data_IF_930391883802
#
_entry.id   IF_930391883802
#
_cell.length_a   1.000
_cell.length_b   1.000
_cell.length_c   1.000
_cell.angle_alpha   90.00
_cell.angle_beta   90.00
_cell.angle_gamma   90.00
#
_symmetry.space_group_name_H-M   'P 1'
#
loop_
_entity.id
_entity.type
_entity.pdbx_description
1 polymer ?
#
# COMPACT_ATOMS: atom_id res chain seq x y z
N UNK A 1 19.09 -56.63 49.77
CA UNK A 1 18.72 -56.26 48.69
C UNK A 1 17.80 -55.22 48.31
N UNK A 2 18.79 -54.24 47.84
CA UNK A 2 17.61 -52.85 47.37
C UNK A 2 17.36 -53.12 45.63
N UNK A 3 16.85 -52.75 44.64
CA UNK A 3 16.91 -52.58 43.36
C UNK A 3 17.42 -51.13 43.74
N UNK A 4 18.75 -50.84 42.57
CA UNK A 4 18.85 -49.25 42.63
C UNK A 4 18.27 -49.06 40.97
N UNK A 5 17.05 -47.97 40.91
CA UNK A 5 16.09 -47.58 39.69
C UNK A 5 16.84 -45.98 38.95
N UNK A 6 17.93 -47.01 37.95
CA UNK A 6 18.37 -46.24 36.97
C UNK A 6 16.98 -45.46 35.79
N UNK A 7 17.09 -44.26 36.20
CA UNK A 7 16.44 -43.38 35.30
C UNK A 7 16.98 -42.75 33.96
N UNK A 8 17.42 -43.42 33.05
CA UNK A 8 17.36 -42.92 31.48
C UNK A 8 16.67 -41.34 31.71
N UNK A 9 17.32 -40.66 31.42
CA UNK A 9 16.78 -39.42 30.87
C UNK A 9 17.08 -39.11 29.58
N UNK A 10 16.06 -39.75 28.83
CA UNK A 10 15.83 -39.26 27.08
C UNK A 10 15.59 -37.78 26.92
N UNK A 11 16.63 -37.24 26.64
CA UNK A 11 16.81 -35.87 25.82
C UNK A 11 16.09 -35.72 24.97
N UNK A 12 14.98 -35.55 24.85
CA UNK A 12 14.06 -35.20 23.73
C UNK A 12 14.53 -33.75 22.95
N UNK A 13 15.39 -33.71 22.02
CA UNK A 13 16.21 -32.87 21.05
C UNK A 13 14.54 -32.82 20.37
N UNK A 14 13.31 -31.84 20.22
CA UNK A 14 12.65 -31.42 19.70
C UNK A 14 13.72 -30.82 18.73
N UNK A 15 13.93 -30.73 17.31
CA UNK A 15 13.84 -30.43 16.21
C UNK A 15 12.87 -29.30 15.90
N UNK A 16 13.29 -28.13 16.39
CA UNK A 16 12.02 -27.16 15.95
C UNK A 16 12.94 -26.49 14.30
N UNK A 17 11.77 -27.70 13.29
CA UNK A 17 11.84 -27.12 12.13
C UNK A 17 11.84 -25.53 11.73
N UNK A 18 13.16 -25.21 11.26
CA UNK A 18 12.67 -23.56 11.12
C UNK A 18 11.55 -22.95 9.86
N UNK A 19 10.52 -22.08 10.49
CA UNK A 19 9.45 -21.79 9.91
C UNK A 19 10.40 -21.02 8.82
N UNK A 20 9.51 -21.84 7.55
CA UNK A 20 9.89 -21.06 6.57
C UNK A 20 9.73 -20.00 6.34
N UNK A 21 10.94 -19.37 6.63
CA UNK A 21 11.39 -17.89 6.11
C UNK A 21 10.96 -17.47 5.04
N UNK A 22 9.88 -16.99 4.54
CA UNK A 22 9.24 -16.26 3.38
C UNK A 22 10.45 -15.33 2.84
N UNK A 23 10.76 -16.02 1.39
CA UNK A 23 12.10 -15.33 0.89
C UNK A 23 11.46 -15.21 -0.62
N UNK A 24 11.95 -13.98 -0.96
CA UNK A 24 11.80 -13.30 -2.56
C UNK A 24 13.02 -14.48 -3.48
N UNK A 25 12.20 -14.74 -4.03
CA UNK A 25 13.08 -15.55 -4.89
C UNK A 25 12.70 -14.84 -6.60
N UNK A 26 13.78 -14.88 -7.63
CA UNK A 26 13.49 -14.59 -9.20
C UNK A 26 12.54 -14.96 -9.47
N UNK A 27 11.95 -14.61 -10.48
CA UNK A 27 10.48 -15.01 -11.29
C UNK A 27 10.36 -14.03 -12.79
N UNK A 28 9.18 -14.01 -13.61
CA UNK A 28 8.87 -13.35 -14.44
C UNK A 28 7.27 -12.69 -13.84
N UNK A 29 7.20 -11.51 -14.89
CA UNK A 29 5.41 -11.44 -14.85
C UNK A 29 5.00 -10.25 -16.34
N UNK A 30 4.35 -11.16 -16.82
CA UNK A 30 3.84 -11.09 -17.83
C UNK A 30 5.57 -10.81 -18.98
N UNK A 31 6.33 -10.94 -18.70
CA UNK A 31 8.04 -11.16 -19.64
C UNK A 31 8.52 -10.01 -19.02
N UNK A 32 8.38 -9.21 -18.08
CA UNK A 32 8.93 -8.69 -17.04
C UNK A 32 9.75 -9.13 -16.06
N UNK A 33 11.01 -8.84 -15.47
CA UNK A 33 11.63 -9.49 -14.76
C UNK A 33 11.01 -9.03 -13.56
N UNK A 34 10.74 -10.18 -12.27
CA UNK A 34 10.01 -10.13 -10.90
C UNK A 34 10.91 -10.22 -9.86
N UNK A 35 10.41 -10.20 -8.91
CA UNK A 35 10.70 -10.98 -7.56
C UNK A 35 9.18 -11.49 -7.17
N UNK A 36 9.25 -12.84 -6.95
CA UNK A 36 7.72 -13.04 -5.97
C UNK A 36 8.33 -13.92 -4.40
N UNK A 37 7.21 -13.71 -3.38
CA UNK A 37 7.22 -14.36 -2.41
C UNK A 37 6.03 -14.65 -2.02
N UNK A 38 5.57 -15.49 -0.67
CA UNK A 38 4.65 -15.99 -0.58
C UNK A 38 4.01 -15.83 0.96
N UNK A 39 3.08 -15.55 1.64
CA UNK A 39 3.25 -15.53 2.94
C UNK A 39 3.58 -16.50 3.86
N UNK A 40 3.72 -16.21 5.46
CA UNK A 40 4.08 -17.59 6.15
C UNK A 40 2.97 -19.07 5.85
N UNK A 41 1.64 -18.48 5.89
CA UNK A 41 0.69 -19.55 5.47
C UNK A 41 0.78 -20.16 3.96
N UNK A 42 1.76 -19.46 3.54
CA UNK A 42 1.69 -19.81 1.83
C UNK A 42 0.19 -19.29 0.98
N UNK A 43 -0.63 -18.96 1.77
CA UNK A 43 -2.07 -18.64 1.28
C UNK A 43 -1.62 -16.71 0.12
N UNK A 44 -1.39 -16.31 0.70
CA UNK A 44 -1.06 -14.44 0.00
C UNK A 44 0.54 -14.87 -0.93
N UNK A 45 0.11 -14.36 -2.17
CA UNK A 45 1.24 -13.86 -3.26
C UNK A 45 1.48 -12.58 -3.55
N UNK A 46 2.68 -12.17 -3.43
CA UNK A 46 3.24 -10.61 -3.59
C UNK A 46 4.57 -11.04 -5.06
N UNK A 47 3.92 -10.30 -5.90
CA UNK A 47 5.04 -10.61 -7.43
C UNK A 47 5.57 -8.43 -7.40
N UNK A 48 6.36 -8.37 -7.45
CA UNK A 48 7.28 -6.90 -7.48
C UNK A 48 7.97 -6.91 -8.59
N UNK A 49 7.49 -5.98 -9.32
CA UNK A 49 7.76 -6.07 -10.90
C UNK A 49 9.01 -4.83 -10.41
N UNK A 50 10.37 -5.35 -11.49
CA UNK A 50 11.31 -4.50 -11.72
C UNK A 50 11.72 -3.44 -12.60
N UNK A 51 10.82 -3.71 -14.10
CA UNK A 51 10.59 -2.97 -15.10
C UNK A 51 9.26 -1.74 -14.46
N UNK A 52 8.28 -1.79 -13.63
CA UNK A 52 7.68 -1.33 -12.98
C UNK A 52 8.56 -0.68 -11.85
N UNK A 53 8.78 -1.24 -11.42
CA UNK A 53 9.55 -1.00 -9.88
C UNK A 53 8.46 -0.83 -8.48
N UNK A 54 7.68 -1.83 -8.72
CA UNK A 54 6.74 -2.01 -7.57
C UNK A 54 6.00 -3.06 -7.28
N UNK A 55 5.35 -3.73 -6.25
CA UNK A 55 4.25 -4.61 -6.25
C UNK A 55 3.10 -4.49 -7.14
N UNK A 56 3.29 -5.53 -8.08
CA UNK A 56 1.75 -5.39 -8.95
C UNK A 56 1.38 -6.74 -8.89
N UNK A 57 1.21 -7.41 -8.02
CA UNK A 57 0.55 -8.68 -7.36
C UNK A 57 0.13 -8.63 -5.97
N UNK A 58 -1.05 -8.97 -5.40
CA UNK A 58 -0.81 -9.18 -4.12
C UNK A 58 -2.60 -10.11 -4.07
N UNK A 59 -2.20 -11.42 -3.63
CA UNK A 59 -3.37 -12.19 -4.08
C UNK A 59 -3.28 -13.76 -3.43
N UNK A 60 -4.13 -14.38 -4.10
CA UNK A 60 -4.02 -16.10 -3.27
C UNK A 60 -2.77 -16.99 -4.04
N UNK A 61 -2.84 -16.41 -5.40
CA UNK A 61 -2.44 -17.52 -6.09
C UNK A 61 -1.11 -16.19 -7.06
N UNK A 62 -0.29 -16.80 -7.51
CA UNK A 62 0.39 -16.05 -8.66
C UNK A 62 0.33 -15.87 -9.35
N UNK A 63 -0.95 -16.21 -10.06
CA UNK A 63 -2.08 -16.03 -11.31
C UNK A 63 -2.42 -14.83 -11.28
N UNK A 64 -3.01 -13.91 -12.51
CA UNK A 64 -3.73 -12.82 -12.43
C UNK A 64 -5.13 -12.99 -12.14
N UNK A 65 -6.06 -13.83 -12.14
CA UNK A 65 -7.17 -13.95 -11.81
C UNK A 65 -7.70 -13.50 -10.38
N UNK A 66 -6.50 -13.64 -9.31
CA UNK A 66 -6.91 -13.24 -7.92
C UNK A 66 -6.32 -11.91 -7.86
N UNK A 67 -5.59 -11.47 -8.50
CA UNK A 67 -4.57 -10.31 -7.95
C UNK A 67 -6.02 -9.24 -7.50
N UNK A 68 -5.95 -8.77 -6.23
CA UNK A 68 -6.27 -7.71 -5.68
C UNK A 68 -5.96 -6.27 -6.15
N UNK A 69 -4.52 -6.07 -6.60
CA UNK A 69 -4.54 -5.38 -8.02
C UNK A 69 -4.59 -4.95 -8.91
N UNK A 70 -4.91 -3.96 -9.64
CA UNK A 70 -5.04 -3.31 -10.72
C UNK A 70 -3.63 -3.37 -11.52
N UNK A 71 -3.37 -4.53 -11.97
CA UNK A 71 -2.46 -4.33 -12.78
C UNK A 71 -1.98 -5.05 -14.55
N UNK A 72 -2.26 -3.78 -15.24
CA UNK A 72 -2.59 -4.05 -16.75
C UNK A 72 -1.41 -4.37 -17.51
N UNK A 73 -1.73 -4.93 -18.34
CA UNK A 73 -0.86 -5.68 -19.49
C UNK A 73 0.19 -4.42 -19.83
N UNK A 74 0.15 -3.62 -20.10
CA UNK A 74 0.49 -2.59 -20.70
C UNK A 74 0.48 -0.90 -20.10
N UNK A 75 1.76 -0.74 -20.74
CA UNK A 75 1.51 0.81 -19.66
C UNK A 75 0.91 2.27 -20.40
N UNK A 76 0.78 1.92 -21.44
CA UNK A 76 0.61 2.94 -22.84
C UNK A 76 -0.39 3.77 -22.03
N UNK A 77 -1.17 4.00 -20.76
CA UNK A 77 -2.14 4.94 -20.55
C UNK A 77 -1.67 5.29 -19.21
N UNK A 78 -2.10 6.71 -18.93
CA UNK A 78 -1.47 7.32 -17.57
C UNK A 78 -2.39 6.44 -15.85
N UNK A 79 -3.42 5.99 -16.39
CA UNK A 79 -4.52 5.61 -16.06
C UNK A 79 -4.50 3.74 -15.67
N UNK A 80 -3.38 3.27 -16.49
CA UNK A 80 -3.01 1.96 -16.90
C UNK A 80 -1.23 2.30 -16.08
N UNK A 81 -1.20 2.46 -15.17
CA UNK A 81 0.53 2.56 -14.05
C UNK A 81 -0.02 0.94 -13.31
N UNK A 82 -1.03 1.30 -12.67
CA UNK A 82 -1.80 -0.24 -11.45
C UNK A 82 -0.84 0.20 -10.63
N UNK A 83 -1.10 -1.25 -10.01
CA UNK A 83 -0.09 -1.69 -8.63
C UNK A 83 -0.18 -0.67 -7.34
N UNK A 84 0.92 -1.55 -6.80
CA UNK A 84 1.37 -0.46 -5.44
C UNK A 84 2.18 1.27 -5.78
N UNK A 85 1.51 2.21 -6.18
CA UNK A 85 2.56 2.85 -6.49
C UNK A 85 2.38 4.02 -5.11
N UNK A 86 4.34 4.66 -5.73
CA UNK A 86 4.38 5.68 -4.32
C UNK A 86 4.94 6.82 -5.11
N UNK A 87 4.17 8.20 -4.25
CA UNK A 87 4.70 9.25 -5.12
C UNK A 87 4.99 10.07 -3.76
N UNK A 88 5.98 11.22 -4.44
CA UNK A 88 5.70 12.28 -3.07
C UNK A 88 4.72 13.37 -3.20
N UNK A 89 4.89 13.97 -1.98
CA UNK A 89 3.73 15.72 -2.04
C UNK A 89 4.23 16.52 -1.04
N UNK A 90 3.24 17.91 -0.72
CA UNK A 90 1.98 17.25 -0.45
C UNK A 90 0.94 16.92 -2.23
N UNK A 91 -0.23 16.54 -2.09
CA UNK A 91 -0.45 16.13 -3.44
C UNK A 91 -1.21 17.40 -3.85
N UNK A 92 -1.52 18.55 -3.42
CA UNK A 92 -1.87 20.00 -3.94
C UNK A 92 -0.91 20.68 -4.60
N UNK A 93 0.16 20.40 -4.11
CA UNK A 93 1.66 20.82 -4.88
C UNK A 93 1.65 19.98 -6.38
N UNK A 94 1.26 18.88 -6.67
CA UNK A 94 1.11 18.15 -7.87
C UNK A 94 0.69 18.41 -8.97
N UNK A 95 0.24 19.95 -9.36
CA UNK A 95 -0.44 20.48 -10.52
C UNK A 95 1.00 21.14 -10.96
N UNK A 96 1.81 21.54 -9.99
CA UNK A 96 3.30 22.14 -10.14
C UNK A 96 4.11 21.63 -11.36
N UNK A 97 4.25 19.56 -11.07
CA UNK A 97 5.44 18.91 -11.74
C UNK A 97 4.30 18.06 -12.00
N UNK A 98 3.31 17.84 -12.60
CA UNK A 98 2.75 17.03 -13.14
C UNK A 98 3.40 16.67 -14.88
N UNK A 99 3.55 15.37 -15.15
CA UNK A 99 3.67 13.86 -14.90
C UNK A 99 4.08 14.22 -13.69
N UNK A 100 4.15 13.28 -12.84
CA UNK A 100 4.90 13.04 -11.88
C UNK A 100 6.57 12.18 -12.05
N UNK A 101 7.79 12.60 -11.81
CA UNK A 101 8.94 12.18 -12.27
C UNK A 101 8.60 10.57 -12.46
N UNK A 102 9.80 10.70 -13.39
CA UNK A 102 9.81 8.91 -14.30
C UNK A 102 10.07 7.93 -13.30
N UNK A 103 10.94 8.26 -11.97
CA UNK A 103 11.87 7.59 -11.44
C UNK A 103 10.97 7.18 -10.32
N UNK A 104 9.57 7.85 -10.24
CA UNK A 104 8.65 7.18 -9.42
C UNK A 104 8.06 6.28 -10.12
N UNK A 105 7.55 6.29 -11.53
CA UNK A 105 6.74 5.70 -12.03
C UNK A 105 6.61 5.07 -13.18
N UNK A 106 7.89 5.55 -13.89
CA UNK A 106 8.26 5.27 -15.13
C UNK A 106 9.22 4.38 -15.31
N UNK A 107 10.45 4.51 -14.31
CA UNK A 107 11.91 3.63 -14.40
C UNK A 107 11.71 2.50 -14.14
N UNK A 108 12.51 1.72 -14.25
CA UNK A 108 12.86 0.13 -14.10
C UNK A 108 13.92 0.53 -12.55
N UNK A 109 13.70 -0.34 -11.35
CA UNK A 109 14.12 -0.28 -9.92
C UNK A 109 15.41 -1.38 -10.29
N UNK A 110 16.85 -1.09 -9.79
CA UNK A 110 17.41 -1.87 -9.22
C UNK A 110 16.86 -2.73 -7.80
N UNK A 111 17.09 -4.32 -8.25
CA UNK A 111 16.32 -4.67 -7.12
C UNK A 111 18.10 -5.77 -5.99
N UNK A 112 17.59 -5.55 -4.49
CA UNK A 112 18.55 -6.14 -3.63
C UNK A 112 17.20 -6.97 -2.55
N UNK A 113 17.78 -8.08 -2.77
CA UNK A 113 17.47 -8.99 -1.89
C UNK A 113 18.18 -9.33 -0.43
N UNK A 114 17.83 -9.12 0.50
CA UNK A 114 18.29 -9.48 1.95
C UNK A 114 19.35 -11.08 1.90
N UNK A 115 20.43 -10.99 2.80
CA UNK A 115 21.20 -12.10 2.69
C UNK A 115 20.52 -13.54 3.37
N UNK A 116 19.10 -13.24 4.18
CA UNK A 116 18.09 -14.12 4.51
C UNK A 116 17.04 -14.08 3.78
N UNK A 117 17.19 -13.81 2.77
CA UNK A 117 15.75 -13.50 1.65
C UNK A 117 14.60 -12.80 2.16
N UNK A 118 14.18 -12.72 3.47
CA UNK A 118 13.22 -11.83 3.68
C UNK A 118 12.97 -10.70 3.42
N UNK A 119 13.95 -9.64 2.76
CA UNK A 119 13.72 -8.40 2.83
C UNK A 119 13.90 -8.09 1.06
N UNK A 120 12.76 -7.76 0.49
CA UNK A 120 13.12 -7.18 -0.85
C UNK A 120 13.32 -5.29 -0.72
N UNK A 121 14.30 -4.87 -1.55
CA UNK A 121 14.15 -3.32 -2.03
C UNK A 121 14.27 -3.01 -2.81
N UNK A 122 13.72 -2.25 -3.47
CA UNK A 122 13.57 -1.23 -4.33
C UNK A 122 14.29 -0.30 -4.61
N UNK A 123 15.34 0.07 -5.68
CA UNK A 123 16.14 1.27 -5.54
C UNK A 123 16.07 2.00 -7.00
N UNK A 124 14.87 3.03 -7.10
CA UNK A 124 14.63 3.49 -8.82
C UNK A 124 16.05 4.09 -9.03
N UNK A 125 15.50 4.72 -9.85
CA UNK A 125 17.06 5.85 -10.62
C UNK A 125 16.88 7.15 -9.68
N UNK A 126 17.82 7.72 -9.48
CA UNK A 126 18.02 9.28 -8.79
C UNK A 126 16.45 9.93 -9.51
N UNK A 127 15.33 10.67 -8.66
CA UNK A 127 14.41 11.39 -8.66
C UNK A 127 15.04 12.79 -9.63
N UNK A 128 16.03 13.17 -9.47
CA UNK A 128 16.59 14.76 -9.83
C UNK A 128 15.24 16.07 -9.29
N UNK A 129 15.72 16.84 -9.82
CA UNK A 129 14.82 18.07 -9.64
C UNK A 129 14.15 18.96 -8.53
N UNK A 130 15.59 18.37 -6.84
CA UNK A 130 16.11 18.90 -6.19
C UNK A 130 14.76 17.95 -4.97
N UNK A 131 14.26 16.65 -5.56
CA UNK A 131 13.79 15.56 -5.04
C UNK A 131 14.70 14.86 -4.27
N UNK A 132 14.32 14.16 -2.75
CA UNK A 132 14.80 13.04 -2.47
C UNK A 132 14.38 11.82 -3.62
N UNK A 133 15.35 11.23 -3.36
CA UNK A 133 15.22 9.54 -3.86
C UNK A 133 14.41 8.86 -3.06
N UNK A 134 13.22 7.98 -3.85
CA UNK A 134 12.73 6.98 -3.17
C UNK A 134 12.59 6.02 -3.22
N UNK A 135 12.96 5.24 -2.19
CA UNK A 135 12.75 3.64 -1.87
C UNK A 135 11.94 2.87 -1.53
N UNK A 136 11.97 1.72 -1.85
CA UNK A 136 10.76 0.81 -1.73
C UNK A 136 11.20 -0.79 -1.01
N UNK A 137 10.76 -0.85 -0.08
CA UNK A 137 10.84 -2.38 0.95
C UNK A 137 9.75 -3.49 0.90
N UNK A 138 9.82 -4.41 0.72
CA UNK A 138 8.79 -5.19 0.98
C UNK A 138 9.16 -6.35 1.72
N UNK A 139 8.55 -6.62 2.92
CA UNK A 139 8.74 -7.80 3.82
C UNK A 139 7.51 -8.42 3.94
N UNK A 140 7.91 -9.90 4.63
CA UNK A 140 6.33 -10.46 5.26
C UNK A 140 6.63 -10.95 6.55
N UNK A 141 5.59 -10.29 7.46
CA UNK A 141 5.17 -10.57 8.95
C UNK A 141 4.36 -11.43 8.68
N UNK A 142 4.29 -13.49 8.92
CA UNK A 142 3.17 -13.81 9.23
C UNK A 142 1.99 -13.67 7.26
N UNK A 143 1.01 -13.44 7.54
CA UNK A 143 0.05 -13.20 6.53
C UNK A 143 -0.08 -11.35 6.05
N UNK A 144 0.96 -10.58 6.54
CA UNK A 144 0.68 -9.76 6.53
C UNK A 144 1.98 -8.71 5.90
N UNK A 145 2.24 -8.22 4.47
CA UNK A 145 2.95 -7.96 4.12
C UNK A 145 3.14 -6.30 4.14
N UNK A 146 4.44 -5.84 4.37
CA UNK A 146 4.86 -4.68 4.88
C UNK A 146 6.01 -3.82 3.45
N UNK A 147 5.10 -2.82 2.95
CA UNK A 147 5.02 -2.20 2.21
C UNK A 147 6.01 -1.06 2.67
N UNK A 148 7.45 -0.99 2.83
CA UNK A 148 7.81 0.42 3.12
C UNK A 148 8.31 1.22 2.10
N UNK A 149 8.07 2.58 2.45
CA UNK A 149 8.60 3.40 1.37
C UNK A 149 9.88 4.16 2.24
N UNK A 150 10.94 4.18 1.85
CA UNK A 150 11.88 5.39 2.49
C UNK A 150 12.42 6.87 1.43
N UNK A 151 13.10 7.74 1.94
CA UNK A 151 13.30 8.72 0.97
C UNK A 151 14.90 9.29 1.49
N UNK A 152 15.82 9.10 0.95
CA UNK A 152 17.44 9.60 1.45
C UNK A 152 17.71 10.04 0.02
N UNK A 153 19.26 10.90 0.51
CA UNK A 153 19.97 11.34 -0.36
C UNK A 153 20.01 13.01 0.09
N UNK A 154 20.71 14.02 -0.28
CA UNK A 154 20.60 15.32 -0.13
C UNK A 154 19.31 15.97 -0.80
N UNK A 155 18.43 16.22 -0.27
CA UNK A 155 17.35 17.27 -0.38
C UNK A 155 17.01 17.82 0.97
N UNK A 156 16.88 19.06 0.43
CA UNK A 156 16.32 20.43 1.24
C UNK A 156 14.59 20.28 1.15
N UNK A 157 14.26 19.26 0.58
CA UNK A 157 12.39 19.58 0.43
C UNK A 157 11.74 18.72 1.64
N UNK A 158 10.93 19.05 2.65
CA UNK A 158 9.97 18.68 3.01
C UNK A 158 8.76 18.02 2.30
N UNK A 159 8.98 16.79 2.54
CA UNK A 159 8.00 15.55 1.36
C UNK A 159 6.72 14.95 2.24
N UNK A 160 5.79 15.22 1.52
CA UNK A 160 4.38 14.07 1.98
C UNK A 160 4.98 12.63 1.42
N UNK A 161 5.15 11.41 2.08
CA UNK A 161 5.02 10.09 1.64
C UNK A 161 3.44 9.88 1.02
N UNK A 162 3.25 9.53 -0.66
CA UNK A 162 2.00 8.56 -1.00
C UNK A 162 1.80 7.56 -1.01
N UNK A 163 1.57 6.55 -0.43
CA UNK A 163 1.03 4.84 -0.94
C UNK A 163 -0.02 4.70 -1.63
N UNK A 164 -0.22 4.87 -2.53
CA UNK A 164 -1.40 4.16 -3.77
C UNK A 164 -1.48 2.93 -4.12
N UNK A 165 -2.97 2.30 -3.30
CA UNK A 165 -2.89 0.69 -4.52
C UNK A 165 -4.27 1.11 -5.24
N UNK A 166 -3.68 0.81 -6.44
CA UNK A 166 -5.22 0.86 -7.82
C UNK A 166 -5.50 -0.25 -7.98
N UNK A 167 -7.12 -0.63 -7.58
CA UNK A 167 -7.69 -1.45 -7.24
C UNK A 167 -8.75 -2.05 -8.54
N UNK A 168 -8.50 -3.06 -8.75
CA UNK A 168 -9.29 -3.98 -10.33
C UNK A 168 -10.99 -3.42 -10.08
N UNK A 169 -11.22 -3.47 -11.53
CA UNK A 169 -12.94 -2.64 -11.54
C UNK A 169 -13.69 -3.71 -10.61
N UNK A 170 -15.19 -3.35 -9.94
CA UNK A 170 -15.78 -3.55 -9.34
C UNK A 170 -15.47 -4.10 -7.82
N UNK A 171 -14.61 -3.74 -7.61
CA UNK A 171 -13.86 -2.94 -6.17
C UNK A 171 -15.11 -2.33 -5.25
N UNK A 172 -15.10 -2.30 -3.83
CA UNK A 172 -15.83 -1.64 -3.11
C UNK A 172 -14.94 -1.26 -1.93
N UNK A 173 -15.12 -0.28 -1.38
CA UNK A 173 -14.32 -0.01 0.04
C UNK A 173 -15.26 0.11 1.12
N UNK A 174 -14.43 -0.35 2.36
CA UNK A 174 -15.40 -0.16 3.50
C UNK A 174 -14.54 0.56 4.68
N UNK A 175 -15.16 1.36 5.14
CA UNK A 175 -14.02 1.69 6.57
C UNK A 175 -15.35 2.71 7.65
N UNK A 176 -14.33 2.54 8.59
CA UNK A 176 -15.17 2.48 10.25
C UNK A 176 -15.46 4.43 9.80
N UNK A 177 -16.16 4.84 10.03
CA UNK A 177 -16.20 6.24 9.83
C UNK A 177 -15.60 7.19 11.58
N UNK A 178 -15.11 8.15 11.75
CA UNK A 178 -15.14 8.80 12.75
C UNK A 178 -15.75 10.10 12.62
N UNK A 179 -16.84 10.27 12.97
CA UNK A 179 -17.75 11.30 13.16
C UNK A 179 -17.04 12.52 14.02
N UNK A 180 -16.94 13.92 13.33
CA UNK A 180 -16.84 14.92 14.37
C UNK A 180 -17.79 16.04 14.34
N UNK A 181 -17.35 16.94 15.42
CA UNK A 181 -18.57 18.50 15.16
C UNK A 181 -17.94 19.04 13.75
N UNK A 182 -17.01 18.98 13.10
CA UNK A 182 -16.43 19.43 12.08
C UNK A 182 -16.23 18.62 10.63
N UNK A 183 -16.80 16.77 11.13
CA UNK A 183 -16.73 16.32 9.93
C UNK A 183 -17.81 15.48 10.54
N UNK A 184 -19.65 15.69 10.20
CA UNK A 184 -20.32 15.05 10.45
C UNK A 184 -20.19 13.56 10.07
N UNK A 185 -20.20 12.83 9.10
CA UNK A 185 -19.79 12.10 7.89
C UNK A 185 -19.00 10.95 8.53
N UNK A 186 -18.38 11.29 9.39
CA UNK A 186 -16.46 11.06 9.78
C UNK A 186 -15.64 10.58 8.62
N UNK A 187 -16.06 11.71 7.49
CA UNK A 187 -15.13 11.47 6.48
C UNK A 187 -15.34 13.13 5.42
N UNK A 188 -14.42 13.59 4.83
CA UNK A 188 -14.44 14.62 4.51
C UNK A 188 -14.41 14.62 2.91
N UNK A 189 -14.38 15.44 1.70
CA UNK A 189 -14.65 15.41 0.34
C UNK A 189 -13.13 16.46 0.02
N UNK A 190 -12.48 15.77 -0.40
CA UNK A 190 -10.60 16.62 -0.44
C UNK A 190 -10.45 16.99 -1.35
N UNK A 191 -9.63 18.27 -1.79
CA UNK A 191 -9.61 18.68 -3.24
C UNK A 191 -9.35 18.40 -4.14
N UNK A 192 -9.40 17.88 -5.17
CA UNK A 192 -8.40 17.45 -6.18
C UNK A 192 -9.03 18.17 -7.72
N UNK A 193 -8.55 18.01 -8.62
CA UNK A 193 -8.75 18.52 -10.28
C UNK A 193 -10.40 18.95 -10.35
N UNK A 194 -11.72 18.28 -10.21
CA UNK A 194 -12.75 18.75 -10.18
C UNK A 194 -13.33 19.27 -9.15
N UNK A 195 -12.89 19.09 -8.34
CA UNK A 195 -13.25 20.25 -7.02
C UNK A 195 -11.99 20.49 -6.09
N UNK A 196 -12.27 21.71 -6.60
CA UNK A 196 -11.51 22.85 -5.97
C UNK A 196 -11.07 23.07 -3.52
N UNK A 197 -12.08 22.84 -3.85
CA UNK A 197 -12.50 22.96 -2.47
C UNK A 197 -12.37 21.65 -1.65
N UNK A 198 -12.50 22.18 -0.64
CA UNK A 198 -12.00 21.09 0.67
C UNK A 198 -13.84 21.41 1.35
N UNK A 199 -14.24 20.25 0.83
CA UNK A 199 -15.58 20.00 1.86
C UNK A 199 -15.83 19.31 3.07
N UNK A 200 -16.48 20.03 4.26
CA UNK A 200 -16.30 18.87 5.29
C UNK A 200 -17.88 18.83 5.81
N UNK A 201 -19.08 19.50 4.67
CA UNK A 201 -20.60 19.34 5.20
C UNK A 201 -21.18 19.06 3.97
N UNK A 202 -21.68 18.26 3.32
CA UNK A 202 -21.95 17.88 2.53
C UNK A 202 -23.28 17.03 2.50
N UNK A 203 -24.66 16.93 1.34
CA UNK A 203 -25.27 15.52 1.57
C UNK A 203 -24.91 14.31 0.99
N UNK A 204 -25.27 13.43 1.74
CA UNK A 204 -24.46 12.15 1.28
C UNK A 204 -24.49 11.97 -0.24
N UNK A 205 -23.25 11.51 -1.06
CA UNK A 205 -23.48 11.13 -2.17
C UNK A 205 -23.89 9.51 -2.64
N UNK A 206 -24.18 9.81 -3.49
CA UNK A 206 -24.80 8.52 -4.20
C UNK A 206 -23.98 7.14 -4.15
N UNK A 207 -22.95 7.45 -4.24
CA UNK A 207 -22.30 6.25 -4.32
C UNK A 207 -21.56 5.50 -2.96
N UNK A 208 -21.93 6.58 -1.68
CA UNK A 208 -21.71 6.67 -0.89
C UNK A 208 -22.89 5.38 0.07
N UNK A 209 -22.88 4.23 0.31
CA UNK A 209 -23.46 3.54 1.59
C UNK A 209 -23.15 3.64 3.00
N UNK A 210 -24.32 3.70 3.62
CA UNK A 210 -24.02 3.51 5.59
C UNK A 210 -25.03 2.71 5.79
N UNK A 211 -23.95 1.65 6.74
CA UNK A 211 -24.13 0.51 7.22
C UNK A 211 -24.13 0.54 8.47
N UNK A 212 -25.16 1.16 9.68
CA UNK A 212 -24.67 1.20 11.25
C UNK A 212 -23.37 1.84 11.00
N UNK A 213 -22.19 1.17 11.40
CA UNK A 213 -21.30 1.70 11.69
C UNK A 213 -20.00 1.53 10.59
N UNK A 214 -20.68 1.54 9.64
CA UNK A 214 -19.60 0.72 8.53
C UNK A 214 -20.25 1.90 6.94
N UNK A 215 -19.24 2.63 6.83
CA UNK A 215 -19.07 3.39 5.34
C UNK A 215 -18.94 2.45 3.67
N UNK A 216 -19.64 2.29 3.15
CA UNK A 216 -19.48 1.54 1.78
C UNK A 216 -19.54 2.23 0.39
N UNK A 217 -18.31 2.64 0.09
CA UNK A 217 -17.68 3.72 -1.01
C UNK A 217 -18.17 2.56 -2.28
N UNK A 218 -18.40 2.64 -3.52
CA UNK A 218 -18.75 1.98 -4.53
C UNK A 218 -18.09 2.55 -5.74
N UNK A 219 -17.77 2.08 -6.56
CA UNK A 219 -17.77 2.27 -7.52
C UNK A 219 -18.35 3.38 -8.62
N UNK A 220 -17.65 4.50 -9.19
CA UNK A 220 -18.86 5.54 -9.94
C UNK A 220 -18.19 5.79 -10.77
N UNK A 221 -18.71 6.86 -11.38
CA UNK A 221 -18.18 7.66 -13.26
C UNK A 221 -18.14 8.80 -12.98
N UNK A 222 -18.30 9.45 -11.81
CA UNK A 222 -17.90 10.58 -10.67
C UNK A 222 -16.53 10.59 -10.33
N UNK A 223 -15.48 11.23 -10.74
CA UNK A 223 -13.96 11.53 -9.84
C UNK A 223 -14.43 12.25 -9.12
N UNK A 224 -13.90 11.76 -7.58
CA UNK A 224 -14.12 12.36 -6.21
C UNK A 224 -12.92 11.65 -5.46
N UNK A 225 -12.26 12.69 -4.33
CA UNK A 225 -11.71 12.21 -3.18
C UNK A 225 -12.29 12.13 -2.05
N UNK A 226 -12.18 11.30 -1.31
CA UNK A 226 -12.81 11.30 0.05
C UNK A 226 -11.29 11.37 1.00
N UNK A 227 -11.23 12.12 2.21
CA UNK A 227 -10.68 12.08 2.93
C UNK A 227 -10.61 11.29 4.63
N UNK A 228 -9.93 10.65 4.94
CA UNK A 228 -10.05 10.29 6.70
C UNK A 228 -9.26 10.34 7.29
N UNK A 229 -9.49 10.73 8.87
CA UNK A 229 -8.51 10.59 9.60
C UNK A 229 -7.38 8.89 9.67
N UNK A 230 -6.48 9.19 9.86
CA UNK A 230 -5.67 7.30 9.79
C UNK A 230 -6.69 6.40 10.33
N UNK A 231 -6.56 5.45 9.23
CA UNK A 231 -7.25 4.24 9.77
C UNK A 231 -6.98 3.33 8.47
N UNK A 232 -7.70 2.06 8.65
CA UNK A 232 -7.69 0.80 8.31
C UNK A 232 -8.91 0.96 6.63
N UNK A 233 -8.56 0.91 5.59
CA UNK A 233 -8.95 0.73 4.47
C UNK A 233 -9.26 -0.72 4.48
N UNK A 234 -10.71 -1.06 3.80
CA UNK A 234 -11.05 -1.99 3.09
C UNK A 234 -11.38 -2.52 1.84
N UNK A 235 -10.95 -2.70 1.02
CA UNK A 235 -11.51 -3.10 -0.30
C UNK A 235 -11.50 -4.51 -0.59
N UNK A 236 -13.10 -4.62 -1.12
CA UNK A 236 -13.66 -5.93 -1.85
C UNK A 236 -13.82 -6.10 -3.23
N UNK A 237 -13.28 -7.81 -3.02
CA UNK A 237 -13.54 -7.86 -4.55
C UNK A 237 -13.70 -9.54 -4.47
N UNK A 238 -15.04 -9.94 -5.13
CA UNK A 238 -15.87 -10.89 -5.41
C UNK A 238 -15.88 -11.58 -3.19
N UNK A 239 -15.23 -12.73 -3.07
CA UNK A 239 -15.06 -13.49 -1.82
C UNK A 239 -13.74 -12.94 -0.99
N UNK A 240 -12.86 -11.86 -1.79
CA UNK A 240 -11.76 -11.62 -1.26
C UNK A 240 -12.13 -10.38 -0.54
N UNK A 241 -10.96 -9.62 0.84
CA UNK A 241 -11.05 -8.76 0.94
C UNK A 241 -9.29 -8.41 1.34
N UNK A 242 -8.87 -6.99 0.29
CA UNK A 242 -7.87 -6.55 0.92
C UNK A 242 -7.70 -5.64 1.90
N UNK A 243 -6.58 -5.32 2.73
CA UNK A 243 -6.66 -4.40 3.68
C UNK A 243 -5.56 -3.72 3.77
N UNK A 244 -5.73 -2.44 3.72
CA UNK A 244 -4.78 -1.66 3.88
C UNK A 244 -4.30 -0.26 5.05
N UNK A 245 -3.59 -0.71 5.91
CA UNK A 245 -3.59 -0.28 7.25
C UNK A 245 -2.66 0.74 7.32
N UNK A 246 -2.24 1.95 7.66
CA UNK A 246 -1.20 2.13 8.07
C UNK A 246 0.11 2.16 9.27
N UNK A 247 1.15 1.72 8.81
CA UNK A 247 2.41 1.14 9.70
C UNK A 247 3.11 2.32 10.88
N UNK A 248 4.02 2.27 10.48
CA UNK A 248 5.29 2.78 11.27
C UNK A 248 5.55 3.75 10.32
N UNK A 249 6.15 5.19 10.86
CA UNK A 249 6.47 6.23 10.37
C UNK A 249 7.23 6.83 11.09
N UNK A 250 8.53 7.18 10.52
CA UNK A 250 9.50 8.26 10.86
C UNK A 250 10.08 9.30 10.23
N UNK A 251 10.30 10.17 10.99
CA UNK A 251 11.22 11.27 10.54
C UNK A 251 10.38 12.36 11.29
N UNK A 252 10.56 13.85 11.22
CA UNK A 252 10.14 14.69 11.78
C UNK A 252 8.58 15.60 11.13
N UNK A 253 7.88 15.67 11.96
CA UNK A 253 6.67 16.10 11.14
C UNK A 253 6.73 17.96 11.29
N UNK A 254 6.30 18.78 9.79
CA UNK A 254 6.70 19.89 10.03
C UNK A 254 5.27 21.00 9.30
N UNK A 255 4.22 19.63 9.31
CA UNK A 255 2.89 20.44 8.63
C UNK A 255 2.09 19.28 8.21
N UNK A 256 0.90 19.82 8.34
CA UNK A 256 -0.42 18.43 8.20
C UNK A 256 -1.17 18.83 6.82
N UNK A 257 -0.66 18.41 5.74
CA UNK A 257 -1.52 18.39 4.27
C UNK A 257 -2.26 17.94 4.29
N UNK A 258 -3.63 18.44 3.27
CA UNK A 258 -5.01 17.53 3.69
C UNK A 258 -5.61 17.91 4.99
N UNK A 259 -5.30 18.98 5.61
CA UNK A 259 -6.07 18.80 7.48
C UNK A 259 -5.99 18.03 7.73
N UNK A 260 -4.93 16.65 7.86
CA UNK A 260 -4.48 15.64 8.48
C UNK A 260 -5.56 14.23 8.14
N UNK A 261 -6.12 14.28 7.18
CA UNK A 261 -6.96 13.34 6.47
C UNK A 261 -5.65 12.70 5.63
N UNK A 262 -5.49 11.55 6.38
CA UNK A 262 -3.95 10.88 5.65
C UNK A 262 -4.05 9.68 5.29
N UNK A 263 -5.42 9.04 5.30
CA UNK A 263 -6.36 8.14 5.09
C UNK A 263 -7.08 8.66 3.49
N UNK A 264 -7.12 8.17 2.63
CA UNK A 264 -7.83 8.53 1.45
C UNK A 264 -8.22 7.48 0.47
N UNK A 265 -9.74 7.72 -0.03
CA UNK A 265 -10.24 6.67 -0.83
C UNK A 265 -10.39 8.19 -2.56
N UNK A 266 -9.40 7.50 -3.84
CA UNK A 266 -10.02 7.95 -4.91
C UNK A 266 -10.81 7.15 -5.72
N UNK A 267 -11.69 7.96 -6.27
CA UNK A 267 -12.53 7.35 -7.01
C UNK A 267 -12.09 8.12 -8.89
N UNK A 268 -11.91 6.79 -9.90
CA UNK A 268 -11.80 7.90 -11.11
C UNK A 268 -12.60 7.56 -12.10
N UNK A 269 -13.84 8.62 -12.85
CA UNK A 269 -14.79 8.55 -13.22
C UNK A 269 -14.56 8.51 -14.51
N UNK A 270 -14.01 8.35 -15.26
CA UNK A 270 -13.80 7.75 -16.94
C UNK A 270 -13.31 6.55 -17.35
N UNK A 271 -13.03 5.98 -16.43
CA UNK A 271 -12.74 3.99 -16.19
C UNK A 271 -13.43 3.48 -14.62
N UNK A 272 -14.00 3.68 -14.39
CA UNK A 272 -14.35 3.20 -13.02
C UNK A 272 -13.28 2.78 -12.12
N UNK A 273 -12.39 3.17 -11.82
CA UNK A 273 -11.55 2.60 -10.74
C UNK A 273 -11.55 3.33 -9.13
N UNK A 274 -10.82 2.20 -8.32
CA UNK A 274 -10.17 3.13 -6.96
C UNK A 274 -9.40 2.91 -6.31
N UNK A 275 -8.51 4.24 -5.60
CA UNK A 275 -7.45 4.15 -5.19
C UNK A 275 -7.62 4.16 -3.93
N UNK A 276 -6.68 3.10 -2.90
CA UNK A 276 -6.57 3.17 -1.91
C UNK A 276 -5.41 3.85 -1.12
N UNK A 277 -5.38 4.87 -0.78
CA UNK A 277 -4.25 5.72 -0.48
C UNK A 277 -4.00 6.01 1.36
N UNK A 278 -2.76 5.39 1.34
CA UNK A 278 -2.14 6.22 2.86
C UNK A 278 -1.21 7.10 2.64
N UNK A 279 -0.85 8.30 3.35
CA UNK A 279 -0.52 9.36 3.23
C UNK A 279 0.73 9.36 4.78
N UNK A 280 1.57 10.22 4.66
CA UNK A 280 2.48 10.77 6.04
C UNK A 280 2.18 11.86 6.04
N UNK A 281 1.66 12.92 7.16
CA UNK A 281 1.92 14.31 7.32
C UNK A 281 3.32 14.95 6.45
N UNK A 282 3.24 16.28 6.67
CA UNK A 282 4.76 16.54 5.64
C UNK A 282 5.91 16.08 6.91
N UNK A 283 6.75 15.77 6.17
CA UNK A 283 8.53 15.20 6.86
C UNK A 283 9.46 16.26 6.19
N UNK A 284 9.99 16.83 7.42
CA UNK A 284 11.24 17.65 7.20
C UNK A 284 12.29 17.24 6.01
N UNK A 285 12.58 18.46 5.84
CA UNK A 285 14.06 18.33 4.95
C UNK A 285 15.33 17.95 6.18
N UNK A 286 16.09 17.25 5.55
CA UNK A 286 17.32 16.65 5.78
C UNK A 286 17.18 15.58 7.18
N UNK A 287 18.22 14.96 6.87
CA UNK A 287 18.30 13.16 7.88
C UNK A 287 17.43 12.35 7.05
N UNK A 288 18.54 11.28 7.11
CA UNK A 288 18.33 9.74 6.59
C UNK A 288 17.06 9.45 8.20
N UNK A 289 16.47 8.37 7.39
CA UNK A 289 15.19 7.68 8.63
C UNK A 289 13.66 8.54 8.47
N UNK A 290 13.83 9.22 6.65
CA UNK A 290 12.14 9.81 6.74
C UNK A 290 11.73 8.23 6.00
N UNK A 291 10.79 7.74 6.53
CA UNK A 291 10.13 6.39 6.40
C UNK A 291 8.49 6.26 6.32
N UNK A 292 7.49 5.58 5.53
CA UNK A 292 6.49 5.03 6.38
C UNK A 292 6.32 3.96 5.92
N UNK A 293 5.80 2.53 6.50
CA UNK A 293 5.19 2.02 6.32
C UNK A 293 3.52 1.78 6.16
N UNK A 294 3.34 1.10 5.00
CA UNK A 294 1.59 0.31 5.12
C UNK A 294 2.21 -1.02 5.01
N UNK A 295 0.74 -1.57 5.50
CA UNK A 295 0.60 -2.80 6.03
C UNK A 295 -0.78 -3.10 4.78
N UNK A 296 -0.34 -4.54 4.38
CA UNK A 296 -1.00 -5.20 3.07
C UNK A 296 -1.80 -6.50 3.64
N UNK A 297 -2.74 -6.36 4.10
CA UNK A 297 -3.12 -8.36 4.40
C UNK A 297 -4.64 -8.63 3.84
N UNK A 298 -4.79 -9.63 3.27
CA UNK A 298 -5.52 -10.84 2.59
C UNK A 298 -6.81 -11.19 3.55
N UNK A 299 -7.49 -11.23 3.52
CA UNK A 299 -9.18 -12.30 3.89
C UNK A 299 -9.59 -12.62 2.65
N UNK A 300 -9.94 -14.11 3.05
CA UNK A 300 -11.32 -14.51 1.75
C UNK A 300 -12.40 -15.34 2.88
N UNK A 301 -13.75 -15.00 2.10
CA UNK A 301 -14.63 -15.36 3.29
C UNK A 301 -14.72 -16.92 2.54
N UNK A 302 -14.63 -17.67 4.00
CA UNK A 302 -15.63 -18.94 3.21
C UNK A 302 -16.99 -18.78 2.99
N UNK A 303 -17.22 -19.54 1.82
CA UNK A 303 -18.37 -19.99 1.25
C UNK A 303 -19.17 -20.47 2.40
N UNK A 304 -20.41 -19.92 3.08
CA UNK A 304 -21.28 -20.64 3.59
C UNK A 304 -21.88 -21.67 2.83
#
# INVERSE_FOLDING_TARGET
MKPAISIFLTVISVAIAPLSATSWSTTTWQGEAAHVATSESGKWSAIVSLERGRLVHFGVSTEEKDNLLFAPATRDTALGWGGHRLWLGPQTEWPTFWPPPAAWEQSAAAATVSDDGTTLTLRPPPTGLGWPDLNRQYQWFGDELHATASVSGESDRAVQIVHILQQPHGFRVTFVPAPTADAPHGYVLLPFYLRPEFVKTFDRPEFVLHDANLVRVLPTETTEKIGLQSTTLEGHLNAFTLRLRPGQMSGQIVGEPEQGYNTQVFLGGHEPFIELEQLTPRLAAGADNRAFTVIISGRQRLKR
#
